data_IF_365128519045
#
_entry.id   IF_365128519045
#
_cell.length_a   1.000
_cell.length_b   1.000
_cell.length_c   1.000
_cell.angle_alpha   90.00
_cell.angle_beta   90.00
_cell.angle_gamma   90.00
#
_symmetry.space_group_name_H-M   'P 1'
#
loop_
_entity.id
_entity.type
_entity.pdbx_description
1 polymer ?
#
# COMPACT_ATOMS: atom_id res chain seq x y z
N UNK A 1 8.00 -20.08 10.24
CA UNK A 1 7.76 -19.16 8.85
C UNK A 1 9.29 -18.21 9.44
N UNK A 2 9.87 -17.59 7.88
CA UNK A 2 10.83 -16.63 8.28
C UNK A 2 10.02 -15.20 9.02
N UNK A 3 10.81 -14.86 10.52
CA UNK A 3 9.98 -14.00 11.02
C UNK A 3 10.00 -12.55 9.74
N UNK A 4 11.00 -12.35 8.83
CA UNK A 4 11.52 -11.25 7.97
C UNK A 4 9.96 -11.40 6.88
N UNK A 5 9.98 -12.91 5.87
CA UNK A 5 9.16 -13.24 5.46
C UNK A 5 7.41 -12.77 5.73
N UNK A 6 7.21 -13.15 7.70
CA UNK A 6 5.92 -12.77 7.53
C UNK A 6 5.70 -11.17 7.59
N UNK A 7 6.81 -10.59 8.47
CA UNK A 7 6.87 -8.85 8.20
C UNK A 7 6.58 -8.64 6.83
N UNK A 8 7.25 -8.61 6.00
CA UNK A 8 7.41 -8.60 4.54
C UNK A 8 5.81 -8.49 3.98
N UNK A 9 5.86 -9.53 4.04
CA UNK A 9 3.33 -10.12 3.74
C UNK A 9 2.93 -9.18 4.47
N UNK A 10 3.64 -9.34 6.09
CA UNK A 10 2.07 -8.16 6.71
C UNK A 10 2.38 -6.76 5.74
N UNK A 11 3.40 -6.44 5.81
CA UNK A 11 3.68 -4.57 5.59
C UNK A 11 3.06 -4.82 3.95
N UNK A 12 3.03 -5.74 2.59
CA UNK A 12 2.54 -5.52 1.81
C UNK A 12 0.77 -5.99 1.52
N UNK A 13 0.46 -6.52 2.84
CA UNK A 13 -0.97 -6.55 3.22
C UNK A 13 -1.63 -5.61 3.35
N UNK A 14 -0.71 -4.92 4.42
CA UNK A 14 -1.34 -3.29 4.80
C UNK A 14 -1.29 -2.38 3.51
N UNK A 15 -0.09 -2.43 2.87
CA UNK A 15 -0.27 -1.72 1.86
C UNK A 15 -1.12 -1.87 0.83
N UNK A 16 -1.84 -2.96 0.27
CA UNK A 16 -2.68 -3.55 -0.41
C UNK A 16 -4.21 -3.10 -0.22
N UNK A 17 -4.22 -2.64 1.24
CA UNK A 17 -5.91 -2.64 1.80
C UNK A 17 -6.30 -1.11 1.63
N UNK A 18 -5.67 0.34 1.38
CA UNK A 18 -5.48 1.27 1.38
C UNK A 18 -6.03 1.26 -0.18
N UNK A 19 -5.24 1.24 -1.11
CA UNK A 19 -5.57 0.55 -3.07
C UNK A 19 -6.89 -0.07 -3.42
N UNK A 20 -7.09 -0.85 -2.25
CA UNK A 20 -8.82 -1.93 -2.76
C UNK A 20 -9.53 -0.95 -2.37
N UNK A 21 -9.62 -0.25 -1.27
CA UNK A 21 -10.27 0.82 -0.86
C UNK A 21 -10.79 1.94 -1.51
N UNK A 22 -9.93 2.61 -2.44
CA UNK A 22 -9.78 3.74 -3.78
C UNK A 22 -9.65 3.00 -4.79
N UNK A 23 -9.55 2.07 -4.93
CA UNK A 23 -10.12 1.00 -6.20
C UNK A 23 -11.62 1.01 -6.51
N UNK A 24 -12.20 0.17 -5.05
CA UNK A 24 -13.42 0.02 -4.98
C UNK A 24 -14.35 1.38 -5.22
N UNK A 25 -13.49 2.22 -4.73
CA UNK A 25 -14.39 3.49 -4.26
C UNK A 25 -14.56 4.53 -5.30
N UNK A 26 -13.92 4.39 -6.26
CA UNK A 26 -13.26 5.32 -7.75
C UNK A 26 -13.51 4.16 -9.26
N UNK A 27 -13.97 3.11 -9.08
CA UNK A 27 -14.43 2.02 -9.65
C UNK A 27 -15.12 2.51 -10.94
N UNK A 28 -15.87 3.51 -10.89
CA UNK A 28 -16.64 4.18 -12.07
C UNK A 28 -15.70 5.17 -12.86
N UNK A 29 -14.45 5.46 -13.02
CA UNK A 29 -13.65 6.49 -13.26
C UNK A 29 -12.45 5.53 -14.40
N UNK A 30 -12.63 4.24 -14.59
CA UNK A 30 -11.42 3.37 -15.28
C UNK A 30 -10.29 4.07 -14.93
N UNK A 31 -9.99 4.62 -13.62
CA UNK A 31 -8.88 4.98 -13.80
C UNK A 31 -7.74 4.10 -12.81
N UNK A 32 -7.69 2.06 -12.88
CA UNK A 32 -7.13 1.40 -12.64
C UNK A 32 -5.31 1.48 -13.09
N UNK A 33 -4.73 1.79 -13.98
CA UNK A 33 -3.68 1.93 -13.91
C UNK A 33 -2.73 2.69 -13.38
N UNK A 34 -2.71 4.02 -13.08
CA UNK A 34 -2.04 4.86 -12.16
C UNK A 34 -2.63 4.47 -10.53
N UNK A 35 -3.20 3.76 -10.26
CA UNK A 35 -3.25 2.73 -9.24
C UNK A 35 -2.93 1.93 -9.11
N UNK A 36 -2.44 1.23 -9.99
CA UNK A 36 -1.54 0.01 -9.89
C UNK A 36 0.37 0.54 -10.17
N UNK A 37 0.66 1.43 -10.77
CA UNK A 37 1.65 2.20 -10.91
C UNK A 37 2.44 2.79 -9.15
N UNK A 38 1.34 3.28 -8.79
CA UNK A 38 1.33 3.39 -7.39
C UNK A 38 1.58 2.44 -6.32
N UNK A 39 1.05 1.23 -6.58
CA UNK A 39 0.82 0.44 -5.61
C UNK A 39 2.20 -0.31 -5.99
N UNK A 40 2.68 -0.77 -7.10
CA UNK A 40 4.20 -0.90 -7.31
C UNK A 40 5.13 -0.36 -6.86
N UNK A 41 5.14 1.39 -6.68
CA UNK A 41 6.08 1.89 -6.46
C UNK A 41 6.21 1.71 -4.62
N UNK A 42 5.06 1.54 -3.72
CA UNK A 42 5.23 1.62 -2.63
C UNK A 42 5.84 0.06 -2.14
N UNK A 43 5.75 -1.18 -2.98
CA UNK A 43 5.64 -2.13 -2.37
C UNK A 43 7.27 -2.42 -3.01
N UNK A 44 7.27 -2.47 -4.15
CA UNK A 44 8.28 -3.18 -5.32
C UNK A 44 9.58 -3.03 -4.47
N UNK A 45 10.00 -1.85 -3.79
CA UNK A 45 11.06 -1.67 -2.93
C UNK A 45 11.59 -2.72 -2.18
N UNK A 46 10.72 -3.16 -1.15
CA UNK A 46 10.57 -3.59 0.32
C UNK A 46 10.37 -5.38 -0.60
N UNK A 47 10.01 -5.91 -1.47
CA UNK A 47 9.89 -7.05 -2.08
C UNK A 47 11.33 -7.25 -2.34
N UNK A 48 11.66 -6.15 -3.27
CA UNK A 48 13.34 -6.31 -3.75
C UNK A 48 14.24 -7.00 -2.84
N UNK A 49 14.08 -5.71 -1.98
CA UNK A 49 15.17 -5.55 -1.03
C UNK A 49 15.43 -7.27 0.40
N UNK A 50 13.73 -7.60 0.28
CA UNK A 50 13.46 -8.54 0.93
C UNK A 50 14.00 -10.03 0.29
N UNK A 51 13.69 -9.87 -0.54
CA UNK A 51 14.36 -11.24 -1.79
C UNK A 51 15.99 -10.85 -1.54
N UNK A 52 16.47 -10.12 -1.67
CA UNK A 52 18.07 -9.88 -1.62
C UNK A 52 18.37 -10.43 -0.52
N UNK A 53 17.97 -9.44 0.66
CA UNK A 53 18.47 -10.07 2.50
C UNK A 53 18.23 -11.74 2.41
N UNK A 54 17.21 -12.46 2.29
CA UNK A 54 17.10 -13.53 2.22
C UNK A 54 18.04 -14.47 1.27
N UNK A 55 18.49 -13.96 0.40
CA UNK A 55 19.55 -14.95 -0.60
C UNK A 55 21.31 -14.62 -0.63
N UNK A 56 21.04 -13.52 0.23
CA UNK A 56 22.57 -12.84 0.39
C UNK A 56 22.64 -12.81 2.03
N UNK A 57 24.08 -13.53 2.30
CA UNK A 57 24.71 -13.97 4.16
C UNK A 57 25.14 -12.56 4.12
N UNK A 58 24.25 -11.34 4.35
CA UNK A 58 25.05 -10.00 5.07
C UNK A 58 25.27 -10.39 6.27
N UNK A 59 26.70 -10.01 6.39
CA UNK A 59 27.16 -10.27 7.72
C UNK A 59 26.59 -9.33 9.60
N UNK A 60 26.11 -8.32 8.55
CA UNK A 60 25.13 -7.16 9.69
C UNK A 60 24.09 -6.97 8.82
N UNK A 61 23.43 -5.87 9.81
CA UNK A 61 21.85 -5.38 9.57
C UNK A 61 21.93 -4.80 8.58
N UNK A 62 21.17 -5.14 7.75
CA UNK A 62 20.70 -4.20 6.53
C UNK A 62 19.99 -2.97 6.61
N UNK A 63 20.42 -1.73 6.47
CA UNK A 63 19.84 -0.62 6.79
C UNK A 63 19.06 -0.26 5.86
N UNK A 64 19.27 -0.83 4.33
CA UNK A 64 18.48 -0.89 3.63
C UNK A 64 17.04 -1.60 3.37
N UNK A 65 17.18 -2.65 4.01
CA UNK A 65 16.01 -3.54 3.98
C UNK A 65 14.54 -2.53 5.31
N UNK A 66 15.69 -2.22 6.26
CA UNK A 66 14.98 -1.07 7.42
C UNK A 66 14.14 0.00 7.12
N UNK A 67 14.67 0.54 6.23
CA UNK A 67 14.14 2.16 5.19
C UNK A 67 13.02 1.02 4.31
N UNK A 68 13.20 -0.14 3.72
CA UNK A 68 12.16 -0.28 2.77
C UNK A 68 11.00 -0.47 3.42
N UNK A 69 10.92 -0.74 4.65
CA UNK A 69 9.86 -1.18 5.88
C UNK A 69 9.15 0.15 6.04
N UNK A 70 10.00 1.01 6.60
CA UNK A 70 9.19 2.39 6.96
C UNK A 70 9.04 2.95 5.97
N UNK A 71 9.50 3.17 4.78
CA UNK A 71 8.85 3.87 3.19
C UNK A 71 7.76 2.87 3.03
N UNK A 72 7.33 1.71 3.08
CA UNK A 72 5.81 1.29 2.83
C UNK A 72 5.22 1.32 3.59
N UNK A 73 5.42 1.57 5.67
CA UNK A 73 4.52 2.04 6.14
C UNK A 73 3.95 3.34 5.98
N UNK A 74 4.67 4.21 5.78
CA UNK A 74 4.48 5.46 5.78
C UNK A 74 3.34 5.71 4.35
N UNK A 75 3.94 5.11 3.40
CA UNK A 75 3.19 5.31 2.25
C UNK A 75 2.02 4.14 2.08
N UNK A 76 1.93 3.35 2.84
CA UNK A 76 0.36 2.50 3.26
C UNK A 76 0.06 3.64 3.81
N UNK A 77 0.21 4.32 5.13
CA UNK A 77 -0.56 5.12 6.02
C UNK A 77 -0.65 6.88 5.28
N UNK A 78 0.02 7.16 4.18
CA UNK A 78 -1.04 8.39 3.54
C UNK A 78 -1.70 7.70 2.39
N UNK A 79 -2.15 6.23 2.20
CA UNK A 79 -2.79 6.22 0.92
C UNK A 79 -3.76 5.50 1.59
N UNK A 80 -3.78 4.97 3.25
CA UNK A 80 -5.18 4.88 3.94
C UNK A 80 -5.56 6.21 4.48
N UNK A 81 -5.22 7.52 4.65
CA UNK A 81 -5.66 8.58 4.91
C UNK A 81 -6.42 9.43 3.15
N UNK A 82 -6.18 9.13 1.93
CA UNK A 82 -6.56 9.41 0.80
C UNK A 82 -7.86 8.52 1.12
N UNK A 83 -7.93 7.26 0.77
CA UNK A 83 -8.51 5.63 0.82
C UNK A 83 -10.16 6.50 2.18
N UNK A 84 -9.82 7.34 3.24
CA UNK A 84 -11.05 7.65 4.28
C UNK A 84 -11.36 8.91 3.51
N UNK A 85 -10.74 9.72 2.77
CA UNK A 85 -10.99 11.44 2.58
C UNK A 85 -11.87 11.02 1.26
N UNK A 86 -11.41 9.78 0.71
CA UNK A 86 -12.69 9.49 -0.72
C UNK A 86 -13.84 8.31 -0.09
N UNK A 87 -13.95 7.58 0.92
CA UNK A 87 -14.91 6.83 1.31
C UNK A 87 -15.98 8.62 2.18
N UNK A 88 -15.87 9.26 2.68
CA UNK A 88 -16.26 10.33 2.98
C UNK A 88 -16.85 10.93 2.40
N UNK A 89 -16.05 11.72 1.02
CA UNK A 89 -16.51 12.36 -0.04
C UNK A 89 -18.04 11.31 -1.32
N UNK A 90 -17.82 10.20 -0.93
CA UNK A 90 -18.33 9.46 -1.80
C UNK A 90 -19.88 9.51 -1.21
N UNK A 91 -20.03 8.73 0.20
CA UNK A 91 -21.03 9.07 1.10
C UNK A 91 -21.98 10.10 1.45
N UNK A 92 -20.84 11.18 1.18
CA UNK A 92 -21.63 12.89 1.00
C UNK A 92 -22.44 13.12 -0.47
N UNK A 93 -22.05 13.05 -1.48
CA UNK A 93 -22.20 12.75 -2.61
C UNK A 93 -23.79 12.22 -2.88
N UNK A 94 -23.55 10.89 -2.51
CA UNK A 94 -25.11 10.25 -2.36
C UNK A 94 -26.00 10.29 -1.81
N UNK A 95 -25.77 10.79 -0.50
CA UNK A 95 -26.64 11.67 0.28
C UNK A 95 -27.78 12.50 -0.49
N UNK A 96 -27.02 13.51 -1.05
CA UNK A 96 -27.27 14.79 -1.60
C UNK A 96 -27.89 14.11 -2.98
N UNK A 97 -27.74 13.33 -3.49
CA UNK A 97 -28.37 12.62 -5.25
C UNK A 97 -29.89 11.93 -4.49
N UNK A 98 -30.33 11.84 -3.00
CA UNK A 98 -31.62 11.11 -2.58
C UNK A 98 -32.49 12.23 -2.08
N UNK A 99 -32.07 13.55 -2.04
CA UNK A 99 -33.04 14.79 -1.16
C UNK A 99 -33.44 15.40 -2.72
N UNK A 100 -32.71 15.27 -4.11
CA UNK A 100 -33.26 15.67 -5.14
C UNK A 100 -34.26 14.72 -6.10
#
# INVERSE_FOLDING_TARGET
MNKLLILTIASEMFLLVPFLIIYLTTRKTKKSLPLIILLIIGGAPLLYLAIDDMNSNYMDANIGLGLAFMFTWIYSAIAFIVAIILIVKRKRNNNISKEQ
#
